data_IF_070381320364
#
_entry.id   IF_070381320364
#
_cell.length_a   1.000
_cell.length_b   1.000
_cell.length_c   1.000
_cell.angle_alpha   90.00
_cell.angle_beta   90.00
_cell.angle_gamma   90.00
#
_symmetry.space_group_name_H-M   'P 1'
#
loop_
_entity.id
_entity.type
_entity.pdbx_description
1 polymer ?
#
# COMPACT_ATOMS: atom_id res chain seq x y z
N UNK A 1 -12.14 -15.26 7.00
CA UNK A 1 -11.00 -16.21 7.66
C UNK A 1 -9.77 -15.57 8.33
N UNK A 2 -9.46 -16.14 9.24
CA UNK A 2 -8.79 -15.75 10.03
C UNK A 2 -7.48 -15.99 9.32
N UNK A 3 -6.36 -15.63 9.72
CA UNK A 3 -4.94 -15.97 9.15
C UNK A 3 -4.23 -15.23 10.20
N UNK A 4 -2.75 -16.12 10.78
CA UNK A 4 -1.91 -15.27 11.34
C UNK A 4 -0.93 -14.57 10.86
N UNK A 5 -0.84 -13.27 11.91
CA UNK A 5 0.02 -11.73 11.73
C UNK A 5 1.15 -11.92 12.03
N UNK A 6 2.30 -11.97 11.65
CA UNK A 6 3.58 -12.08 12.12
C UNK A 6 3.44 -10.47 12.36
N UNK A 7 4.44 -10.15 13.80
CA UNK A 7 4.52 -9.14 14.31
C UNK A 7 5.26 -7.92 13.35
N UNK A 8 5.88 -8.46 12.43
CA UNK A 8 7.14 -8.14 11.32
C UNK A 8 6.05 -7.70 10.06
N UNK A 9 5.14 -7.98 9.88
CA UNK A 9 3.43 -7.65 9.38
C UNK A 9 3.34 -5.94 9.65
N UNK A 10 2.91 -5.97 11.03
CA UNK A 10 2.84 -4.57 11.75
C UNK A 10 3.90 -3.84 11.83
N UNK A 11 4.90 -4.11 12.06
CA UNK A 11 6.38 -3.23 11.89
C UNK A 11 6.51 -2.85 10.48
N UNK A 12 5.91 -3.50 9.30
CA UNK A 12 6.08 -2.94 8.02
C UNK A 12 5.19 -2.21 7.66
N UNK A 13 4.14 -2.54 8.50
CA UNK A 13 2.44 -1.37 7.96
C UNK A 13 2.82 -0.08 8.49
N UNK A 14 3.64 -0.22 9.65
CA UNK A 14 3.95 1.30 10.15
C UNK A 14 5.17 2.03 9.67
N UNK A 15 6.17 1.56 9.09
CA UNK A 15 7.52 1.94 8.37
C UNK A 15 6.55 2.47 7.11
N UNK A 16 5.88 2.01 6.57
CA UNK A 16 5.11 2.42 5.18
C UNK A 16 4.00 3.62 5.21
N UNK A 17 3.42 3.82 6.79
CA UNK A 17 2.75 5.02 7.07
C UNK A 17 3.79 5.70 7.74
N UNK A 18 4.85 5.90 8.13
CA UNK A 18 5.57 6.63 8.71
C UNK A 18 5.92 7.22 7.53
N UNK A 19 7.01 6.60 6.10
CA UNK A 19 7.53 7.04 4.91
C UNK A 19 6.09 7.82 4.13
N UNK A 20 5.51 7.28 4.08
CA UNK A 20 4.00 7.79 3.35
C UNK A 20 3.85 9.62 4.04
N UNK A 21 3.78 9.80 5.02
CA UNK A 21 3.82 10.98 5.79
C UNK A 21 4.64 11.80 5.66
N UNK A 22 5.98 11.02 5.72
CA UNK A 22 7.30 12.06 5.48
C UNK A 22 7.29 12.50 3.69
N UNK A 23 7.35 11.48 2.62
CA UNK A 23 6.92 11.76 1.49
C UNK A 23 6.27 12.54 0.98
N UNK A 24 4.98 12.45 1.89
CA UNK A 24 3.89 13.53 1.47
C UNK A 24 4.22 15.03 2.12
N UNK A 25 4.22 14.89 2.84
CA UNK A 25 5.21 16.82 3.54
C UNK A 25 6.15 16.81 2.47
N UNK A 26 7.02 16.12 1.86
CA UNK A 26 8.01 16.94 1.23
C UNK A 26 7.49 16.80 -0.55
N UNK A 27 6.19 16.55 -0.40
CA UNK A 27 5.73 17.08 -1.94
C UNK A 27 6.54 16.13 -3.03
N UNK A 28 6.77 14.62 -2.73
CA UNK A 28 7.46 13.58 -2.89
C UNK A 28 6.62 12.77 -4.04
N UNK A 29 6.93 12.56 -5.55
CA UNK A 29 5.79 11.55 -6.29
C UNK A 29 6.74 10.30 -6.14
N UNK A 30 5.52 9.24 -5.97
CA UNK A 30 6.21 7.18 -6.26
C UNK A 30 7.15 7.59 -7.11
N UNK A 31 7.14 7.92 -7.82
CA UNK A 31 8.19 7.69 -9.37
C UNK A 31 9.27 8.14 -9.15
N UNK A 32 9.63 9.18 -7.76
CA UNK A 32 10.73 9.68 -7.26
C UNK A 32 11.76 8.47 -7.24
N UNK A 33 13.32 8.85 -7.20
CA UNK A 33 14.10 8.28 -6.52
C UNK A 33 13.89 8.05 -5.06
N UNK A 34 13.70 8.88 -4.03
CA UNK A 34 13.02 8.46 -2.41
C UNK A 34 12.41 7.38 -2.51
N UNK A 35 11.50 7.56 -3.51
CA UNK A 35 10.18 6.63 -2.77
C UNK A 35 10.75 5.41 -3.61
N UNK A 36 11.14 5.03 -4.80
CA UNK A 36 11.85 4.21 -5.33
C UNK A 36 12.73 3.30 -4.75
N UNK A 37 13.78 3.90 -3.70
CA UNK A 37 14.48 3.01 -3.16
C UNK A 37 14.34 2.43 -1.78
N UNK A 38 13.57 3.04 -1.11
CA UNK A 38 12.69 2.49 -0.26
C UNK A 38 11.57 1.29 -0.94
N UNK A 39 11.26 1.62 -1.62
CA UNK A 39 10.34 0.83 -2.42
C UNK A 39 10.80 -0.77 -2.68
N UNK A 40 11.69 -0.59 -2.89
CA UNK A 40 12.92 -1.52 -3.40
C UNK A 40 13.61 -2.23 -2.35
N UNK A 41 13.60 -1.63 -1.37
CA UNK A 41 14.28 -2.31 -0.09
C UNK A 41 12.81 -2.84 0.67
N UNK A 42 12.00 -2.65 0.95
CA UNK A 42 10.62 -2.94 1.07
C UNK A 42 10.30 -4.74 0.49
N UNK A 43 10.15 -4.32 -0.83
CA UNK A 43 10.10 -5.13 -1.53
C UNK A 43 11.27 -6.45 -1.23
N UNK A 44 12.41 -5.93 -1.25
CA UNK A 44 13.84 -6.90 -0.86
C UNK A 44 13.30 -8.05 0.14
N UNK A 45 12.85 -6.99 1.15
CA UNK A 45 13.06 -7.98 2.66
C UNK A 45 11.12 -8.49 2.59
N UNK A 46 10.28 -8.57 1.70
CA UNK A 46 8.65 -9.32 1.70
C UNK A 46 9.19 -9.80 0.60
N UNK A 47 9.57 -9.79 -0.29
CA UNK A 47 9.40 -10.86 -1.89
C UNK A 47 9.89 -12.71 -1.81
N UNK A 48 10.69 -12.76 -0.79
CA UNK A 48 10.56 -14.28 -0.77
C UNK A 48 8.96 -14.63 0.16
N UNK A 49 7.90 -14.07 1.10
CA UNK A 49 7.37 -14.41 2.04
C UNK A 49 5.91 -14.41 1.00
N UNK A 50 5.47 -15.60 1.47
CA UNK A 50 3.87 -16.34 0.87
C UNK A 50 2.97 -16.58 1.83
N UNK A 51 2.27 -15.28 2.07
CA UNK A 51 1.11 -15.92 3.00
C UNK A 51 0.12 -14.69 3.03
N UNK A 52 -1.00 -14.46 3.78
CA UNK A 52 -2.36 -13.99 3.26
C UNK A 52 -1.57 -12.64 3.90
N UNK A 53 -1.48 -12.35 5.09
CA UNK A 53 -0.99 -10.95 5.43
C UNK A 53 0.19 -10.41 4.37
N UNK A 54 0.81 -11.02 3.92
CA UNK A 54 2.09 -10.45 3.48
C UNK A 54 0.89 -9.74 2.08
N UNK A 55 0.41 -10.24 1.65
CA UNK A 55 -0.33 -9.98 0.22
C UNK A 55 -1.61 -9.16 0.79
N UNK A 56 -1.96 -8.61 2.00
CA UNK A 56 -2.41 -7.53 2.64
C UNK A 56 -1.81 -6.73 2.68
N UNK A 57 -0.42 -6.43 3.20
CA UNK A 57 0.59 -5.44 3.56
C UNK A 57 1.46 -5.18 2.17
N UNK A 58 1.03 -5.81 1.15
CA UNK A 58 1.29 -5.13 -0.30
C UNK A 58 0.66 -4.17 -0.68
N UNK A 59 -0.88 -4.88 -0.97
CA UNK A 59 -1.99 -3.75 -1.24
C UNK A 59 -1.90 -2.75 -0.60
N UNK A 60 -1.40 -2.84 1.07
CA UNK A 60 -1.48 -1.54 1.66
C UNK A 60 -0.49 -0.54 1.03
N UNK A 61 0.48 -1.08 0.86
CA UNK A 61 1.42 -0.17 0.19
C UNK A 61 1.49 -0.12 -1.20
N UNK A 62 0.96 -0.52 -2.13
CA UNK A 62 0.38 0.00 -3.03
C UNK A 62 -0.78 1.39 -3.27
N UNK A 63 -1.67 0.86 -2.38
CA UNK A 63 -3.03 2.47 -2.12
C UNK A 63 -1.61 3.28 -1.33
N UNK A 64 -1.11 3.13 -0.78
CA UNK A 64 0.00 4.46 0.15
C UNK A 64 0.36 5.10 -1.12
N UNK A 65 1.22 4.48 -1.78
CA UNK A 65 1.82 4.69 -3.27
C UNK A 65 1.23 5.50 -3.99
N UNK A 66 -0.37 4.99 -4.49
CA UNK A 66 -1.02 5.87 -5.16
C UNK A 66 -1.58 7.10 -4.90
N UNK A 67 -1.49 6.99 -3.26
CA UNK A 67 -2.34 7.94 -2.51
C UNK A 67 -1.76 9.37 -2.89
N UNK A 68 0.24 9.14 -2.56
CA UNK A 68 1.12 9.76 -2.40
C UNK A 68 1.17 10.35 -3.51
N UNK A 69 1.39 10.11 -4.98
CA UNK A 69 1.31 10.31 -6.17
C UNK A 69 -0.09 10.89 -6.50
N UNK A 70 -1.33 10.81 -5.94
CA UNK A 70 -2.38 11.99 -6.26
C UNK A 70 -2.29 13.12 -5.55
N UNK A 71 -1.40 13.49 -4.06
CA UNK A 71 -0.78 14.08 -3.47
C UNK A 71 -0.03 15.21 -4.12
N UNK A 72 0.66 14.46 -4.69
CA UNK A 72 1.94 15.04 -5.23
C UNK A 72 1.54 15.84 -6.65
N UNK A 73 0.66 15.07 -7.26
CA UNK A 73 -0.07 15.93 -8.80
C UNK A 73 -0.92 17.00 -7.98
N UNK A 74 -1.59 17.20 -7.19
CA UNK A 74 -2.47 18.44 -6.30
C UNK A 74 -3.33 19.25 -7.05
N UNK A 75 -3.70 18.40 -8.42
CA UNK A 75 -4.86 19.36 -9.32
C UNK A 75 -6.30 19.12 -8.27
N UNK A 76 -7.09 19.59 -8.41
CA UNK A 76 -8.30 20.40 -7.76
C UNK A 76 -9.24 19.21 -8.57
N UNK A 77 -9.18 18.28 -8.77
CA UNK A 77 -10.02 16.93 -9.78
C UNK A 77 -10.51 15.65 -9.42
N UNK A 78 -9.02 15.64 -7.73
CA UNK A 78 -8.77 14.00 -8.01
C UNK A 78 -9.52 13.61 -6.26
N UNK A 79 -10.06 14.56 -5.52
CA UNK A 79 -10.50 14.86 -3.77
C UNK A 79 -10.98 13.13 -3.99
N UNK A 80 -12.32 12.95 -4.50
CA UNK A 80 -13.20 11.27 -4.30
C UNK A 80 -12.35 10.59 -4.68
N UNK A 81 -11.47 10.44 -5.63
CA UNK A 81 -10.21 9.16 -5.61
C UNK A 81 -9.27 8.91 -4.32
N UNK A 82 -9.04 10.26 -3.74
CA UNK A 82 -8.31 10.17 -2.82
C UNK A 82 -8.50 9.78 -1.12
N UNK A 83 -10.29 10.13 -0.98
CA UNK A 83 -10.93 9.94 -0.38
C UNK A 83 -11.45 8.31 -0.53
N UNK A 84 -11.52 7.86 -1.31
CA UNK A 84 -11.99 6.05 -2.07
C UNK A 84 -10.72 5.49 -1.18
N UNK A 85 -9.73 6.20 -2.10
CA UNK A 85 -8.17 5.27 -1.50
C UNK A 85 -7.59 5.14 -0.73
N UNK A 86 -7.92 6.35 0.67
CA UNK A 86 -7.68 6.64 1.88
C UNK A 86 -8.61 5.01 2.84
N UNK A 87 -9.63 5.45 2.57
CA UNK A 87 -10.98 4.55 2.54
C UNK A 87 -10.45 3.22 2.53
N UNK A 88 -10.10 2.73 1.33
CA UNK A 88 -9.47 1.02 1.11
C UNK A 88 -8.56 1.18 2.04
N UNK A 89 -7.47 2.02 2.33
CA UNK A 89 -5.99 1.96 2.57
C UNK A 89 -6.32 1.52 4.28
N UNK A 90 -7.73 2.15 4.68
CA UNK A 90 -7.84 2.01 6.44
C UNK A 90 -8.39 0.42 6.44
N UNK A 91 -9.34 0.40 5.70
CA UNK A 91 -9.92 -1.03 5.71
C UNK A 91 -8.81 -2.57 5.54
N UNK A 92 -8.03 -2.17 4.84
CA UNK A 92 -7.20 -3.19 4.64
C UNK A 92 -6.02 -3.08 5.72
N UNK A 93 -5.98 -1.97 6.49
CA UNK A 93 -5.11 -1.77 7.76
C UNK A 93 -5.94 -2.32 8.87
N UNK A 94 -6.77 -2.49 8.65
CA UNK A 94 -7.73 -2.79 9.87
C UNK A 94 -7.97 -4.66 9.63
N UNK A 95 -7.86 -5.04 8.37
CA UNK A 95 -7.68 -6.59 8.30
C UNK A 95 -6.47 -7.24 8.70
N UNK A 96 -5.69 -6.26 8.28
CA UNK A 96 -4.48 -6.68 8.56
C UNK A 96 -4.23 -6.60 10.46
N UNK A 97 -4.44 -6.07 11.09
CA UNK A 97 -4.54 -5.57 12.68
C UNK A 97 -5.32 -6.72 13.54
N UNK A 98 -6.55 -7.07 12.80
CA UNK A 98 -7.50 -7.87 13.10
C UNK A 98 -7.07 -9.86 13.25
N UNK A 99 -6.44 -9.65 11.89
CA UNK A 99 -6.09 -10.78 10.94
C UNK A 99 -7.60 -11.99 10.57
N UNK A 100 -8.22 -10.65 10.08
CA UNK A 100 -9.39 -11.40 9.32
C UNK A 100 -10.15 -10.31 8.40
N UNK A 101 -10.24 -11.41 7.19
CA UNK A 101 -10.27 -10.69 6.14
C UNK A 101 -10.98 -11.90 4.80
N UNK A 102 -11.49 -11.26 3.63
CA UNK A 102 -11.54 -12.45 2.65
C UNK A 102 -10.50 -13.12 2.57
N UNK A 103 -10.77 -14.47 1.63
CA UNK A 103 -9.03 -14.78 1.02
C UNK A 103 -9.02 -14.19 -0.10
N UNK A 104 -7.60 -13.85 -0.81
CA UNK A 104 -7.61 -13.12 -1.94
C UNK A 104 -7.00 -13.86 -2.46
N UNK A 105 -7.59 -14.67 -3.66
CA UNK A 105 -7.57 -14.93 -4.57
C UNK A 105 -6.57 -14.39 -5.45
N UNK A 106 -5.47 -14.91 -6.20
CA UNK A 106 -4.13 -13.98 -6.50
C UNK A 106 -4.48 -13.27 -8.10
N UNK A 107 -5.53 -13.61 -8.58
CA UNK A 107 -6.28 -12.80 -9.68
C UNK A 107 -6.93 -11.79 -9.65
N UNK A 108 -7.37 -11.29 -7.79
CA UNK A 108 -7.80 -10.64 -7.40
C UNK A 108 -7.10 -8.82 -6.55
N UNK A 109 -5.71 -9.90 -6.71
CA UNK A 109 -4.21 -9.15 -6.44
C UNK A 109 -4.00 -8.43 -7.91
N UNK A 110 -4.09 -9.73 -8.77
CA UNK A 110 -3.33 -9.01 -9.99
C UNK A 110 -4.51 -7.91 -10.30
N UNK A 111 -5.57 -8.08 -10.86
CA UNK A 111 -6.73 -6.75 -10.93
C UNK A 111 -6.25 -5.52 -9.99
N UNK A 112 -5.81 -5.44 -9.00
CA UNK A 112 -5.35 -4.33 -8.00
C UNK A 112 -4.29 -3.51 -8.73
N UNK A 113 -3.07 -4.93 -9.11
CA UNK A 113 -1.71 -3.99 -9.46
C UNK A 113 -2.09 -3.77 -11.05
N UNK A 114 -2.59 -3.87 -11.63
CA UNK A 114 -2.93 -3.35 -12.77
C UNK A 114 -3.88 -2.41 -13.35
N UNK A 115 -4.82 -2.33 -11.93
CA UNK A 115 -5.65 -1.14 -12.13
C UNK A 115 -4.50 -0.02 -12.05
N UNK A 116 -3.50 -0.17 -10.93
CA UNK A 116 -2.96 0.81 -10.84
C UNK A 116 -1.45 1.41 -11.64
N UNK A 117 -1.58 0.30 -12.18
CA UNK A 117 -0.44 0.56 -13.31
C UNK A 117 -1.12 1.08 -14.91
N UNK A 118 -1.64 0.84 -15.05
CA UNK A 118 -2.30 1.20 -16.33
C UNK A 118 -2.56 2.53 -16.97
N UNK A 119 -2.50 3.34 -15.94
CA UNK A 119 -3.08 5.27 -16.08
C UNK A 119 -2.17 5.70 -16.06
N UNK A 120 -0.62 5.52 -16.09
CA UNK A 120 0.26 6.32 -16.28
C UNK A 120 0.21 6.88 -17.92
#
# INVERSE_FOLDING_TARGET
MKFDVPKEILDYMEITEQKYQECKIKRVSRFSPEWGVWSREMNLNTKNEIGVAYKYLFIYWILKSELLELHFKSKYGKQGKKKKLSNEAKDIRKIIELGEGPDLVDDDIKKRLLKGVVHA
#
